data_IF_545963370275
#
_entry.id   IF_545963370275
#
_cell.length_a   1.000
_cell.length_b   1.000
_cell.length_c   1.000
_cell.angle_alpha   90.00
_cell.angle_beta   90.00
_cell.angle_gamma   90.00
#
_symmetry.space_group_name_H-M   'P 1'
#
loop_
_entity.id
_entity.type
_entity.pdbx_description
1 polymer ?
#
# COMPACT_ATOMS: atom_id res chain seq x y z
N UNK A 1 8.63 27.12 5.28
CA UNK A 1 8.27 25.72 4.93
C UNK A 1 6.97 25.45 5.92
N UNK A 2 6.49 25.01 5.42
CA UNK A 2 5.01 24.47 6.33
C UNK A 2 5.73 22.74 6.59
N UNK A 3 5.65 22.44 8.21
CA UNK A 3 5.98 21.58 9.35
C UNK A 3 5.25 19.85 8.62
N UNK A 4 6.05 19.04 7.93
CA UNK A 4 5.16 18.11 6.99
C UNK A 4 4.03 17.89 8.42
N UNK A 5 4.19 17.36 9.73
CA UNK A 5 3.44 17.19 10.94
C UNK A 5 1.92 18.08 10.46
N UNK A 6 2.00 19.25 10.16
CA UNK A 6 0.87 20.24 10.04
C UNK A 6 -0.14 20.07 9.30
N UNK A 7 0.08 19.55 8.03
CA UNK A 7 -0.61 18.66 6.75
C UNK A 7 -1.89 18.18 7.35
N UNK A 8 -2.96 19.05 6.92
CA UNK A 8 -4.28 18.86 7.39
C UNK A 8 -4.77 17.58 6.60
N UNK A 9 -5.50 16.72 6.53
CA UNK A 9 -5.86 16.15 5.63
C UNK A 9 -7.10 15.77 4.93
N UNK A 10 -8.05 17.41 5.88
CA UNK A 10 -8.94 17.73 4.91
C UNK A 10 -9.00 18.56 3.52
N UNK A 11 -7.17 18.79 3.00
CA UNK A 11 -6.55 19.51 2.48
C UNK A 11 -6.74 18.46 1.05
N UNK A 12 -6.90 16.70 1.30
CA UNK A 12 -6.53 15.84 0.39
C UNK A 12 -8.21 15.35 0.71
N UNK A 13 -9.31 15.93 0.63
CA UNK A 13 -10.67 15.64 -0.20
C UNK A 13 -10.78 15.90 -1.29
N UNK A 14 -12.24 14.49 -1.75
CA UNK A 14 -12.76 14.80 -3.21
C UNK A 14 -13.96 13.98 -2.57
N UNK A 15 -15.11 14.32 -3.74
CA UNK A 15 -16.33 13.67 -3.08
C UNK A 15 -16.21 12.41 -4.43
N UNK A 16 -16.02 11.21 -3.40
CA UNK A 16 -16.12 9.98 -4.17
C UNK A 16 -17.88 9.39 -3.70
N UNK A 17 -18.69 9.43 -4.97
CA UNK A 17 -19.86 8.58 -5.13
C UNK A 17 -19.42 7.28 -4.75
N UNK A 18 -21.05 6.36 -4.07
CA UNK A 18 -20.76 4.82 -3.32
C UNK A 18 -20.81 4.20 -4.77
N UNK A 19 -21.66 4.55 -5.94
CA UNK A 19 -21.68 3.97 -7.20
C UNK A 19 -20.05 3.90 -7.82
N UNK A 20 -19.15 4.27 -7.57
CA UNK A 20 -18.10 4.77 -7.84
C UNK A 20 -16.74 3.47 -7.55
N UNK A 21 -17.43 2.99 -6.07
CA UNK A 21 -16.73 2.11 -5.64
C UNK A 21 -16.81 0.61 -6.30
N UNK A 22 -15.93 -0.32 -6.95
CA UNK A 22 -16.07 -1.36 -6.87
C UNK A 22 -15.98 -2.74 -6.56
N UNK A 23 -17.18 -3.16 -6.32
CA UNK A 23 -17.08 -4.23 -5.38
C UNK A 23 -16.66 -5.26 -5.61
N UNK A 24 -16.46 -5.69 -7.15
CA UNK A 24 -15.56 -6.94 -7.65
C UNK A 24 -15.13 -6.35 -8.65
N UNK A 25 -14.15 -7.16 -9.29
CA UNK A 25 -13.34 -7.17 -10.32
C UNK A 25 -13.95 -7.01 -11.51
N UNK A 26 -13.60 -6.80 -12.80
CA UNK A 26 -13.98 -6.80 -13.80
C UNK A 26 -13.75 -8.05 -14.53
N UNK A 27 -14.25 -8.71 -15.44
CA UNK A 27 -14.32 -10.43 -15.23
C UNK A 27 -12.40 -10.65 -15.89
N UNK A 28 -12.39 -9.72 -17.00
CA UNK A 28 -11.11 -9.71 -17.31
C UNK A 28 -10.20 -8.49 -16.79
N UNK A 29 -9.38 -9.14 -15.74
CA UNK A 29 -8.93 -8.16 -14.70
C UNK A 29 -8.11 -7.02 -15.28
N UNK A 30 -7.11 -7.29 -16.24
CA UNK A 30 -6.38 -5.98 -17.54
C UNK A 30 -7.27 -5.39 -18.62
N UNK A 31 -8.42 -5.88 -18.60
CA UNK A 31 -9.44 -4.89 -19.68
C UNK A 31 -10.12 -3.55 -18.37
N UNK A 32 -9.58 -3.57 -17.52
CA UNK A 32 -9.87 -2.79 -16.63
C UNK A 32 -9.05 -1.23 -17.30
N UNK A 33 -9.75 -0.28 -16.38
CA UNK A 33 -9.55 1.16 -17.20
C UNK A 33 -7.95 1.46 -16.58
N UNK A 34 -7.30 2.54 -17.29
CA UNK A 34 -5.57 2.63 -16.67
C UNK A 34 -5.84 4.48 -17.07
N UNK A 35 -5.27 4.54 -16.19
CA UNK A 35 -4.87 6.80 -16.38
C UNK A 35 -3.28 6.64 -16.23
N UNK A 36 -2.73 7.26 -17.35
CA UNK A 36 -1.42 7.38 -17.22
C UNK A 36 -1.05 9.11 -16.88
N UNK A 37 0.08 9.26 -16.27
CA UNK A 37 0.01 10.79 -15.91
C UNK A 37 1.06 10.63 -16.45
N UNK A 38 2.10 11.46 -16.94
CA UNK A 38 3.64 11.45 -17.50
C UNK A 38 4.20 11.94 -17.12
N UNK A 39 5.43 12.56 -17.06
CA UNK A 39 6.74 13.30 -16.18
C UNK A 39 6.12 14.73 -16.53
N UNK A 40 5.35 15.17 -17.30
CA UNK A 40 4.69 16.17 -17.80
C UNK A 40 3.98 16.78 -17.54
N UNK A 41 2.99 15.89 -16.82
CA UNK A 41 1.98 16.05 -15.84
C UNK A 41 0.46 15.94 -17.25
N UNK A 42 1.17 15.08 -18.63
CA UNK A 42 -0.22 15.07 -19.60
C UNK A 42 -0.50 13.77 -18.91
N UNK A 43 -2.07 13.62 -18.99
CA UNK A 43 -2.84 12.45 -18.62
C UNK A 43 -3.80 12.08 -19.78
N UNK A 44 -3.43 11.19 -19.97
CA UNK A 44 -4.16 10.22 -21.27
C UNK A 44 -4.91 8.59 -20.38
N UNK A 45 -5.88 8.15 -21.09
CA UNK A 45 -6.85 6.78 -21.22
C UNK A 45 -6.13 6.26 -21.59
N UNK A 46 -6.26 4.96 -21.26
CA UNK A 46 -6.04 3.62 -21.73
C UNK A 46 -6.35 2.16 -20.83
N UNK A 47 -6.60 1.24 -21.48
CA UNK A 47 -6.50 -0.36 -20.94
C UNK A 47 -5.46 -0.66 -20.03
N UNK A 48 -5.58 -1.44 -18.86
CA UNK A 48 -4.62 -2.31 -18.21
C UNK A 48 -4.03 -3.09 -18.99
N UNK A 49 -3.94 -3.85 -19.93
CA UNK A 49 -3.04 -4.51 -20.98
C UNK A 49 -2.38 -3.66 -22.17
N UNK A 50 -2.78 -2.18 -21.93
CA UNK A 50 -1.66 -1.64 -22.88
C UNK A 50 -0.30 -1.06 -22.28
N UNK A 51 -0.13 -1.20 -20.66
CA UNK A 51 1.01 -1.12 -19.84
C UNK A 51 2.27 -1.95 -20.19
N UNK A 52 2.28 -3.28 -21.14
CA UNK A 52 3.59 -3.35 -21.58
C UNK A 52 3.81 -1.99 -22.82
N UNK A 53 3.40 -1.62 -23.37
CA UNK A 53 3.55 -0.75 -24.75
C UNK A 53 4.32 0.83 -23.84
N UNK A 54 4.05 1.30 -22.51
CA UNK A 54 4.24 2.16 -22.26
C UNK A 54 5.17 2.54 -21.08
N UNK A 55 5.87 1.23 -20.80
CA UNK A 55 7.02 1.27 -20.06
C UNK A 55 7.89 0.92 -20.84
N UNK A 56 9.47 1.97 -20.87
CA UNK A 56 10.29 1.89 -21.55
C UNK A 56 11.25 0.33 -21.12
N UNK A 57 12.19 -0.03 -22.34
CA UNK A 57 12.68 -1.04 -21.88
C UNK A 57 13.87 -0.73 -20.65
N UNK A 58 14.04 -2.01 -20.55
CA UNK A 58 15.16 -2.02 -19.40
C UNK A 58 14.49 -1.53 -17.85
N UNK A 59 13.66 -1.54 -18.01
CA UNK A 59 12.95 -0.92 -16.58
C UNK A 59 12.73 -2.22 -15.74
N UNK A 60 12.81 -1.77 -14.44
CA UNK A 60 12.64 -3.06 -12.99
C UNK A 60 11.29 -2.56 -12.66
N UNK A 61 10.34 -3.25 -12.94
CA UNK A 61 8.80 -3.66 -11.95
C UNK A 61 8.77 -4.84 -11.04
N UNK A 62 8.90 -4.12 -9.76
CA UNK A 62 8.77 -4.99 -8.49
C UNK A 62 7.47 -5.03 -7.55
N UNK A 63 6.85 -6.00 -7.13
CA UNK A 63 5.56 -6.05 -6.94
C UNK A 63 5.76 -6.36 -5.96
N UNK A 64 4.77 -6.63 -4.94
CA UNK A 64 4.84 -7.33 -3.34
C UNK A 64 3.96 -8.31 -3.74
N UNK A 65 4.41 -9.71 -3.58
CA UNK A 65 4.13 -11.50 -3.68
C UNK A 65 3.62 -11.77 -2.60
N UNK A 66 3.12 -10.76 -1.73
CA UNK A 66 1.72 -11.56 -0.45
C UNK A 66 1.03 -12.39 -0.59
N UNK A 67 0.36 -13.09 -0.16
CA UNK A 67 -0.86 -13.38 -0.49
C UNK A 67 -1.93 -13.26 0.87
N UNK A 68 -2.70 -12.95 0.34
CA UNK A 68 -3.64 -12.84 1.68
C UNK A 68 -3.95 -14.16 2.27
N UNK A 69 -4.22 -14.62 3.80
CA UNK A 69 -5.05 -15.24 4.87
C UNK A 69 -6.12 -15.11 4.79
N UNK A 70 -6.64 -16.39 5.32
CA UNK A 70 -7.93 -16.72 5.63
C UNK A 70 -8.48 -15.95 7.01
N UNK A 71 -8.03 -14.54 7.50
CA UNK A 71 -7.60 -13.74 8.68
C UNK A 71 -8.89 -14.01 10.00
N UNK A 72 -10.49 -14.23 9.17
CA UNK A 72 -11.53 -13.99 9.97
C UNK A 72 -12.33 -14.93 10.50
N UNK A 73 -12.23 -15.53 11.51
CA UNK A 73 -12.78 -16.81 11.84
C UNK A 73 -14.39 -16.06 12.47
N UNK A 74 -15.15 -17.09 12.03
CA UNK A 74 -16.49 -17.48 13.16
C UNK A 74 -16.68 -17.94 14.38
N UNK A 75 -17.03 -17.85 15.36
CA UNK A 75 -17.09 -19.12 16.22
C UNK A 75 -18.96 -18.70 16.74
N UNK A 76 -19.50 -19.71 17.32
CA UNK A 76 -20.84 -19.41 17.52
C UNK A 76 -20.76 -20.00 19.05
N UNK A 77 -21.46 -19.14 19.74
CA UNK A 77 -21.54 -19.84 21.73
C UNK A 77 -22.58 -20.66 21.81
N UNK A 78 -23.14 -21.37 22.63
CA UNK A 78 -23.98 -21.95 23.21
C UNK A 78 -25.44 -21.35 23.19
N UNK A 79 -24.92 -20.09 23.37
CA UNK A 79 -26.63 -18.99 23.52
C UNK A 79 -26.83 -18.90 21.94
N UNK A 80 -26.66 -19.18 20.90
CA UNK A 80 -26.40 -18.80 19.61
C UNK A 80 -25.81 -17.38 19.10
N UNK A 81 -25.24 -16.55 20.26
CA UNK A 81 -24.27 -15.97 19.71
C UNK A 81 -23.17 -16.06 18.98
N UNK A 82 -22.87 -15.30 17.74
CA UNK A 82 -21.97 -15.12 16.83
C UNK A 82 -20.76 -14.22 17.20
N UNK A 83 -19.51 -14.85 17.37
CA UNK A 83 -18.77 -13.80 18.07
C UNK A 83 -17.23 -14.04 16.31
N UNK A 84 -17.15 -12.82 16.21
CA UNK A 84 -15.54 -12.71 14.87
C UNK A 84 -14.74 -12.20 15.15
N UNK A 85 -13.71 -13.33 15.40
CA UNK A 85 -12.24 -12.82 15.61
C UNK A 85 -11.48 -12.87 14.34
N UNK A 86 -10.96 -11.30 14.31
CA UNK A 86 -10.17 -10.97 13.08
C UNK A 86 -8.48 -10.80 13.68
N UNK A 87 -7.78 -11.76 12.59
CA UNK A 87 -6.55 -11.59 12.74
C UNK A 87 -5.90 -10.38 12.11
N UNK A 88 -4.80 -9.69 12.75
CA UNK A 88 -4.25 -8.67 12.78
C UNK A 88 -2.51 -8.80 12.30
N UNK A 89 -2.29 -9.43 13.31
CA UNK A 89 -1.09 -9.43 13.26
C UNK A 89 -0.25 -10.88 14.55
N UNK A 90 0.96 -11.46 14.18
CA UNK A 90 1.46 -12.43 15.50
C UNK A 90 1.94 -11.69 16.61
N UNK A 91 1.56 -12.03 17.34
CA UNK A 91 2.08 -11.56 18.88
C UNK A 91 3.39 -12.84 19.36
N UNK A 92 2.88 -14.48 18.83
CA UNK A 92 3.52 -15.75 19.47
C UNK A 92 3.54 -16.84 18.57
N UNK A 93 4.38 -17.41 17.70
CA UNK A 93 5.79 -16.93 17.03
C UNK A 93 5.47 -15.66 16.75
N UNK A 94 6.41 -14.02 16.88
CA UNK A 94 6.17 -13.21 16.23
C UNK A 94 7.04 -13.00 14.23
N UNK A 95 7.56 -13.52 14.40
CA UNK A 95 8.29 -14.09 12.50
C UNK A 95 6.29 -15.00 11.96
N UNK A 96 6.21 -14.54 10.91
CA UNK A 96 5.13 -15.08 10.00
C UNK A 96 5.30 -16.50 9.74
N UNK A 97 6.89 -16.82 9.16
CA UNK A 97 6.88 -18.15 8.60
C UNK A 97 6.96 -19.12 9.76
N UNK A 98 7.35 -18.51 10.61
CA UNK A 98 7.23 -19.46 12.41
C UNK A 98 5.70 -19.62 12.48
N UNK A 99 4.86 -18.91 12.64
CA UNK A 99 4.02 -18.69 13.34
C UNK A 99 2.56 -19.49 12.35
N UNK A 100 3.10 -19.30 11.03
CA UNK A 100 2.40 -20.55 10.04
C UNK A 100 2.38 -22.20 10.35
N UNK A 101 3.62 -22.03 10.71
CA UNK A 101 4.39 -23.09 11.39
C UNK A 101 4.31 -24.17 12.99
N UNK A 102 3.20 -22.67 13.78
CA UNK A 102 3.32 -23.37 14.71
C UNK A 102 2.38 -24.24 14.96
N UNK A 103 2.49 -25.07 15.82
CA UNK A 103 1.79 -26.56 16.61
C UNK A 103 1.28 -26.62 17.70
N UNK A 104 -0.29 -27.16 17.95
CA UNK A 104 -0.47 -26.72 19.26
C UNK A 104 -1.11 -25.97 19.55
N UNK A 105 -0.86 -24.71 19.65
CA UNK A 105 -1.09 -23.12 20.03
C UNK A 105 -0.62 -22.13 19.08
N UNK A 106 -0.83 -21.00 19.44
CA UNK A 106 -0.06 -19.47 18.45
C UNK A 106 -0.98 -18.05 19.01
N UNK A 107 -0.77 -17.43 19.80
CA UNK A 107 -1.20 -15.95 19.90
C UNK A 107 -0.98 -15.05 19.27
N UNK A 108 -2.01 -14.41 18.66
CA UNK A 108 -2.65 -12.87 17.50
C UNK A 108 -2.77 -12.09 18.20
N UNK A 109 -2.68 -11.17 17.72
CA UNK A 109 -3.46 -9.34 18.11
C UNK A 109 -4.31 -9.64 17.02
N UNK A 110 -5.64 -9.44 17.67
CA UNK A 110 -7.12 -9.74 16.83
C UNK A 110 -8.34 -7.79 17.11
N UNK A 111 -8.67 -8.40 16.39
CA UNK A 111 -9.83 -7.14 16.35
C UNK A 111 -11.19 -8.36 16.96
N UNK A 112 -12.21 -7.94 17.59
CA UNK A 112 -13.52 -8.79 18.00
C UNK A 112 -14.30 -8.46 17.72
N UNK A 113 -15.04 -8.98 16.67
CA UNK A 113 -16.36 -8.60 16.07
C UNK A 113 -17.29 -9.17 17.68
N UNK A 114 -18.81 -8.37 18.17
CA UNK A 114 -19.29 -8.41 19.21
C UNK A 114 -18.88 -8.77 20.42
N UNK A 115 -17.47 -7.79 20.74
CA UNK A 115 -16.79 -8.52 21.80
C UNK A 115 -17.35 -8.37 23.52
N UNK A 116 -18.62 -7.57 23.13
CA UNK A 116 -19.40 -7.52 24.55
C UNK A 116 -20.08 -8.72 25.21
N UNK A 117 -20.34 -9.78 23.97
CA UNK A 117 -21.52 -10.76 23.62
C UNK A 117 -20.09 -11.90 24.11
N UNK A 118 -18.58 -11.85 24.44
CA UNK A 118 -17.77 -12.81 24.65
C UNK A 118 -16.76 -12.15 26.10
N UNK A 119 -17.47 -12.82 26.93
CA UNK A 119 -17.07 -13.06 28.14
C UNK A 119 -15.60 -13.82 28.94
N UNK A 120 -15.94 -14.52 29.63
CA UNK A 120 -14.37 -15.90 30.10
C UNK A 120 -14.12 -16.71 29.19
N UNK A 121 -15.33 -17.61 29.03
CA UNK A 121 -15.09 -18.65 28.63
C UNK A 121 -14.54 -18.57 26.70
N UNK A 122 -13.44 -19.40 27.02
CA UNK A 122 -13.13 -20.05 25.54
C UNK A 122 -14.39 -19.90 24.64
N UNK A 123 -14.49 -20.10 23.73
CA UNK A 123 -14.81 -19.80 22.31
C UNK A 123 -14.35 -21.55 22.04
N UNK A 124 -14.62 -22.47 20.99
CA UNK A 124 -14.46 -23.78 20.35
C UNK A 124 -15.57 -23.63 18.55
N UNK A 125 -15.26 -24.12 17.86
CA UNK A 125 -15.24 -24.26 16.63
C UNK A 125 -14.76 -25.85 16.22
N UNK A 126 -15.19 -26.68 15.98
CA UNK A 126 -15.09 -27.71 15.33
C UNK A 126 -14.73 -27.71 13.48
N UNK A 127 -13.54 -28.17 13.36
CA UNK A 127 -13.25 -27.85 11.90
C UNK A 127 -13.48 -29.39 11.29
N UNK A 128 -13.52 -29.66 10.16
CA UNK A 128 -13.32 -30.75 9.48
C UNK A 128 -12.25 -31.00 8.50
N UNK A 129 -11.23 -31.52 8.77
CA UNK A 129 -9.86 -31.51 8.26
C UNK A 129 -9.58 -33.14 7.79
N UNK A 130 -8.79 -33.28 6.58
CA UNK A 130 -8.42 -34.95 5.85
C UNK A 130 -9.54 -36.02 6.73
N UNK A 131 -10.69 -35.35 6.76
CA UNK A 131 -11.33 -36.63 7.69
C UNK A 131 -11.36 -37.00 9.00
N UNK A 132 -11.01 -35.74 9.55
CA UNK A 132 -10.81 -35.80 10.90
C UNK A 132 -11.65 -34.42 11.18
N UNK A 133 -12.18 -34.52 12.77
CA UNK A 133 -12.76 -33.77 13.41
C UNK A 133 -11.26 -33.23 14.42
N UNK A 134 -11.20 -31.99 14.35
CA UNK A 134 -10.43 -31.05 14.93
C UNK A 134 -11.07 -29.77 15.88
N UNK A 135 -10.40 -30.15 16.82
CA UNK A 135 -11.06 -28.86 18.27
C UNK A 135 -10.23 -27.39 17.92
N UNK A 136 -11.03 -26.23 17.40
CA UNK A 136 -10.01 -25.07 17.36
C UNK A 136 -10.75 -24.24 18.48
N UNK A 137 -9.83 -23.93 19.23
CA UNK A 137 -10.44 -23.08 20.75
C UNK A 137 -9.40 -22.11 20.38
N UNK A 138 -10.44 -20.62 20.78
CA UNK A 138 -9.84 -19.54 20.91
C UNK A 138 -10.17 -18.87 21.99
N UNK A 139 -9.07 -17.93 23.27
CA UNK A 139 -8.90 -17.92 24.38
C UNK A 139 -8.31 -16.72 24.46
N UNK A 140 -9.29 -15.26 25.34
CA UNK A 140 -9.35 -14.08 25.52
C UNK A 140 -7.69 -14.06 26.31
N UNK A 141 -6.47 -13.56 26.13
CA UNK A 141 -5.55 -12.95 27.47
C UNK A 141 -5.67 -11.81 27.94
N UNK A 142 -5.93 -10.75 26.89
CA UNK A 142 -5.87 -10.05 27.19
C UNK A 142 -5.96 -8.54 26.63
N UNK A 143 -6.15 -6.89 26.21
CA UNK A 143 -5.75 -5.65 25.85
C UNK A 143 -4.52 -6.03 25.07
N UNK A 144 -4.47 -5.67 23.83
CA UNK A 144 -3.27 -5.37 23.36
C UNK A 144 -3.38 -3.93 22.46
N UNK A 145 -2.84 -2.88 23.07
CA UNK A 145 -2.90 -1.82 22.26
C UNK A 145 -4.75 -1.31 21.68
N UNK A 146 -5.27 -1.32 20.49
CA UNK A 146 -6.17 -1.47 20.09
C UNK A 146 -6.91 -2.07 19.65
N UNK A 147 -6.70 -3.38 19.78
CA UNK A 147 -7.05 -4.69 19.81
C UNK A 147 -6.61 -5.73 21.13
N UNK A 148 -6.97 -7.14 20.97
CA UNK A 148 -7.12 -8.39 21.91
C UNK A 148 -5.75 -9.14 21.51
N UNK A 149 -5.27 -9.50 22.51
CA UNK A 149 -4.56 -10.62 22.33
C UNK A 149 -5.73 -11.82 22.63
N UNK A 150 -5.50 -12.99 21.55
CA UNK A 150 -5.84 -14.37 21.42
C UNK A 150 -4.90 -14.70 21.48
N UNK A 151 -5.38 -16.34 21.88
CA UNK A 151 -4.59 -17.43 22.03
C UNK A 151 -5.35 -18.28 21.00
N UNK A 152 -4.86 -19.07 20.14
CA UNK A 152 -5.45 -20.05 19.56
C UNK A 152 -4.66 -21.19 19.41
N UNK A 153 -5.52 -22.35 20.33
CA UNK A 153 -5.27 -23.66 20.74
C UNK A 153 -5.83 -25.06 19.89
N UNK A 154 -5.34 -26.03 19.64
CA UNK A 154 -6.06 -26.90 18.60
C UNK A 154 -5.68 -28.69 18.98
N UNK A 155 -6.43 -29.51 18.95
CA UNK A 155 -6.02 -31.19 19.68
C UNK A 155 -5.48 -31.90 18.54
N UNK A 156 -4.84 -31.56 18.05
CA UNK A 156 -3.83 -32.09 17.07
C UNK A 156 -3.04 -31.30 16.61
N UNK A 157 -1.60 -31.99 17.50
CA UNK A 157 -0.25 -31.55 17.04
C UNK A 157 0.65 -31.51 16.18
N UNK A 158 -0.33 -32.55 15.23
CA UNK A 158 0.42 -32.50 13.89
C UNK A 158 -0.22 -31.59 12.88
N UNK A 159 -0.58 -30.87 12.68
CA UNK A 159 -1.21 -29.70 12.42
C UNK A 159 -0.96 -28.77 12.57
N UNK A 160 -0.46 -27.66 11.61
CA UNK A 160 0.32 -26.73 11.90
C UNK A 160 -0.78 -25.50 11.69
N UNK A 161 -0.53 -24.54 12.24
CA UNK A 161 -1.33 -22.86 12.35
C UNK A 161 -1.74 -22.43 11.06
N UNK A 162 -1.04 -22.64 9.89
CA UNK A 162 -1.58 -22.61 8.14
C UNK A 162 -2.68 -22.95 8.18
N UNK A 163 -2.74 -24.90 8.82
CA UNK A 163 -4.04 -25.29 7.80
C UNK A 163 -5.18 -24.69 8.72
N UNK A 164 -5.08 -24.46 10.52
CA UNK A 164 -5.97 -24.67 11.13
C UNK A 164 -6.79 -23.01 10.55
N UNK A 165 -6.09 -22.01 10.06
CA UNK A 165 -6.91 -21.02 9.62
C UNK A 165 -7.16 -20.82 8.58
N UNK A 166 -6.69 -21.48 7.52
CA UNK A 166 -6.89 -21.74 6.01
C UNK A 166 -9.07 -23.12 6.49
N UNK A 167 -8.76 -23.12 7.10
CA UNK A 167 -9.81 -24.72 7.58
C UNK A 167 -10.76 -23.26 8.48
N UNK A 168 -10.71 -22.66 9.34
CA UNK A 168 -11.03 -21.97 10.08
C UNK A 168 -11.90 -20.59 9.89
N UNK A 169 -10.93 -19.77 8.77
CA UNK A 169 -11.39 -18.44 8.45
C UNK A 169 -11.69 -18.62 6.93
N UNK A 170 -12.13 -17.07 6.45
CA UNK A 170 -12.17 -16.63 5.59
C UNK A 170 -11.22 -15.54 4.99
N UNK A 171 -11.50 -14.94 3.67
CA UNK A 171 -10.64 -14.13 3.40
C UNK A 171 -11.52 -12.69 3.82
N UNK A 172 -10.38 -11.96 4.44
CA UNK A 172 -10.77 -10.40 4.75
C UNK A 172 -11.25 -9.21 4.10
N UNK A 173 -11.88 -9.17 3.41
CA UNK A 173 -12.22 -8.02 2.87
C UNK A 173 -12.55 -6.39 2.98
N UNK A 174 -12.12 -5.64 3.00
CA UNK A 174 -12.08 -4.01 3.12
C UNK A 174 -13.56 -3.88 3.49
N UNK A 175 -13.57 -2.92 4.31
CA UNK A 175 -15.17 -2.56 5.10
C UNK A 175 -15.91 -1.49 3.39
N UNK A 176 -15.48 -0.97 3.27
CA UNK A 176 -15.74 0.00 2.34
C UNK A 176 -16.70 -0.94 1.00
N UNK A 177 -16.07 -1.69 0.77
CA UNK A 177 -17.28 -2.91 -0.13
C UNK A 177 -18.45 -2.80 0.09
N UNK A 178 -18.98 -2.73 1.62
CA UNK A 178 -20.56 -2.85 1.90
C UNK A 178 -21.18 -4.04 1.15
N UNK A 179 -20.16 -5.27 1.53
CA UNK A 179 -20.69 -6.42 1.12
C UNK A 179 -19.89 -7.55 2.26
N UNK A 180 -20.87 -8.83 2.27
CA UNK A 180 -20.34 -9.93 2.90
C UNK A 180 -18.67 -10.46 2.34
N UNK A 181 -17.97 -11.29 2.43
CA UNK A 181 -17.27 -12.31 2.05
C UNK A 181 -17.62 -13.43 1.21
N UNK A 182 -17.42 -13.64 0.13
CA UNK A 182 -17.62 -14.77 -0.67
C UNK A 182 -16.79 -15.82 -0.92
N UNK A 183 -17.03 -16.93 -1.64
CA UNK A 183 -16.01 -17.93 -1.98
C UNK A 183 -15.40 -17.66 -2.86
N UNK A 184 -15.63 -17.03 -4.00
CA UNK A 184 -14.55 -15.87 -5.53
C UNK A 184 -13.59 -15.36 -4.63
N UNK A 185 -13.58 -14.54 -3.64
CA UNK A 185 -12.82 -13.93 -3.43
C UNK A 185 -11.13 -14.41 -3.23
N UNK A 186 -11.50 -16.23 -1.96
CA UNK A 186 -10.41 -16.60 -2.03
C UNK A 186 -8.98 -16.53 -3.82
N UNK A 187 -9.89 -16.34 -5.12
CA UNK A 187 -9.14 -15.96 -5.94
C UNK A 187 -9.06 -14.63 -6.48
N UNK A 188 -10.42 -14.07 -6.53
CA UNK A 188 -10.73 -12.61 -6.71
C UNK A 188 -9.79 -11.56 -5.71
N UNK A 189 -9.37 -11.39 -4.72
CA UNK A 189 -8.65 -10.75 -3.94
C UNK A 189 -7.16 -11.09 -3.47
N UNK A 190 -6.47 -11.87 -4.90
CA UNK A 190 -5.00 -12.63 -4.96
C UNK A 190 -4.80 -12.01 -5.87
N UNK A 191 -3.58 -11.87 -6.24
CA UNK A 191 -2.30 -11.45 -7.15
C UNK A 191 -2.25 -13.10 -7.98
N UNK A 192 -2.04 -12.86 -9.21
CA UNK A 192 -1.70 -13.56 -10.06
C UNK A 192 -0.17 -14.42 -9.75
N UNK A 193 0.76 -13.43 -9.14
CA UNK A 193 2.32 -13.86 -8.78
C UNK A 193 2.52 -14.03 -7.14
N UNK A 194 1.28 -14.10 -6.10
CA UNK A 194 1.12 -13.92 -4.86
C UNK A 194 1.70 -15.16 -4.68
N UNK A 195 2.18 -15.50 -3.49
CA UNK A 195 3.01 -16.63 -2.87
C UNK A 195 3.82 -16.88 -1.69
N UNK A 196 3.46 -15.82 -0.99
CA UNK A 196 3.64 -15.82 0.36
C UNK A 196 2.59 -15.36 1.51
N UNK A 197 2.26 -16.41 1.94
CA UNK A 197 1.25 -16.54 3.16
C UNK A 197 1.38 -15.22 4.28
N UNK A 198 0.71 -14.38 4.40
CA UNK A 198 0.95 -13.94 5.80
C UNK A 198 0.33 -12.16 5.53
N UNK A 199 -0.46 -11.79 4.88
CA UNK A 199 -1.31 -10.61 4.35
C UNK A 199 -2.56 -10.70 5.00
N UNK A 200 -3.62 -9.52 5.52
CA UNK A 200 -4.52 -9.58 5.96
C UNK A 200 -5.21 -8.65 4.89
N UNK A 201 -4.52 -8.21 4.10
CA UNK A 201 -5.11 -7.43 2.52
C UNK A 201 -3.98 -7.43 1.81
N UNK A 202 -4.78 -7.39 0.64
CA UNK A 202 -4.30 -7.41 -0.67
C UNK A 202 -3.54 -6.32 -0.98
N UNK A 203 -2.36 -6.50 -2.38
CA UNK A 203 -2.01 -5.21 -2.49
C UNK A 203 -2.57 -5.34 -3.74
N UNK A 204 -3.50 -4.70 -3.92
CA UNK A 204 -4.64 -4.25 -4.72
C UNK A 204 -4.33 -3.21 -5.70
N UNK A 205 -3.17 -3.28 -6.30
CA UNK A 205 -2.76 -2.52 -7.36
C UNK A 205 -2.30 -3.78 -7.98
N UNK A 206 -1.62 -4.96 -7.62
CA UNK A 206 -1.50 -5.98 -8.04
C UNK A 206 -2.45 -7.01 -8.66
N UNK A 207 -3.72 -6.54 -8.66
CA UNK A 207 -5.11 -7.71 -8.68
C UNK A 207 -5.19 -7.48 -10.27
N UNK A 208 -4.71 -6.35 -11.03
CA UNK A 208 -5.17 -6.52 -12.54
C UNK A 208 -3.82 -7.08 -13.21
N UNK A 209 -2.96 -7.34 -12.86
CA UNK A 209 -2.14 -8.04 -13.85
C UNK A 209 -2.58 -9.56 -13.69
N UNK A 210 -2.25 -10.23 -15.01
CA UNK A 210 -2.75 -11.41 -15.91
C UNK A 210 -1.59 -11.66 -16.14
N UNK A 211 -1.29 -13.06 -16.62
CA UNK A 211 0.20 -13.83 -16.57
C UNK A 211 0.22 -13.71 -18.24
N UNK A 212 -0.42 -13.22 -18.44
CA UNK A 212 -0.05 -12.32 -20.40
C UNK A 212 0.29 -10.87 -20.43
N UNK A 213 -0.01 -10.46 -19.42
CA UNK A 213 0.28 -8.83 -19.07
C UNK A 213 1.84 -8.88 -19.01
N UNK A 214 2.10 -9.63 -17.83
CA UNK A 214 2.84 -10.54 -17.07
C UNK A 214 4.56 -11.02 -18.20
N UNK A 215 3.69 -11.55 -19.06
CA UNK A 215 4.69 -12.31 -20.23
C UNK A 215 4.82 -11.56 -21.34
N UNK A 216 4.24 -10.48 -21.39
CA UNK A 216 4.38 -9.35 -22.40
C UNK A 216 5.09 -8.41 -21.87
N UNK A 217 5.49 -7.84 -20.69
CA UNK A 217 6.41 -6.80 -20.20
C UNK A 217 7.98 -7.53 -20.25
N UNK A 218 8.22 -9.16 -19.78
CA UNK A 218 9.17 -9.64 -19.87
C UNK A 218 9.29 -9.71 -21.54
N UNK A 219 8.80 -10.14 -22.26
CA UNK A 219 8.92 -10.12 -23.82
C UNK A 219 9.52 -8.51 -24.09
N UNK A 220 8.85 -7.30 -23.65
CA UNK A 220 9.52 -5.82 -24.04
C UNK A 220 10.65 -5.75 -23.08
N UNK A 221 11.20 -6.58 -22.71
CA UNK A 221 12.44 -6.16 -21.57
C UNK A 221 12.43 -5.76 -20.40
N UNK A 222 11.17 -5.72 -20.10
CA UNK A 222 11.00 -5.04 -18.81
C UNK A 222 11.27 -6.17 -17.54
N UNK A 223 11.96 -5.67 -16.40
CA UNK A 223 12.50 -6.93 -15.65
C UNK A 223 11.67 -6.86 -14.58
N UNK A 224 10.56 -8.36 -14.16
CA UNK A 224 9.92 -8.53 -12.96
C UNK A 224 10.78 -8.85 -11.83
N UNK A 225 10.50 -8.21 -10.53
CA UNK A 225 10.81 -8.30 -9.35
C UNK A 225 9.91 -8.67 -8.02
N UNK A 226 10.46 -9.42 -7.47
CA UNK A 226 9.27 -10.08 -5.98
C UNK A 226 10.10 -8.80 -5.06
N UNK A 227 9.33 -8.13 -3.84
CA UNK A 227 9.79 -8.61 -2.03
C UNK A 227 8.26 -8.73 -1.75
N UNK A 228 8.52 -9.14 -0.23
CA UNK A 228 7.28 -9.28 0.00
C UNK A 228 7.45 -8.81 1.84
N UNK A 229 6.21 -7.91 1.59
CA UNK A 229 4.96 -7.34 2.70
C UNK A 229 3.85 -7.40 3.25
N UNK A 230 3.81 -7.92 4.31
CA UNK A 230 2.58 -8.13 4.83
C UNK A 230 2.09 -6.88 5.26
N UNK A 231 0.64 -7.21 4.69
CA UNK A 231 0.20 -5.63 4.70
C UNK A 231 -0.92 -5.84 5.98
N UNK A 232 -1.14 -5.68 6.93
CA UNK A 232 -2.05 -5.50 8.58
C UNK A 232 -2.97 -4.87 7.98
N UNK A 233 -4.00 -4.79 9.26
CA UNK A 233 -5.46 -4.23 9.11
C UNK A 233 -5.48 -2.78 9.32
N UNK A 234 -4.50 -2.20 9.84
CA UNK A 234 -3.90 -0.57 9.89
C UNK A 234 -4.16 -0.41 8.21
N UNK A 235 -4.53 -0.69 7.09
CA UNK A 235 -4.19 -0.54 6.08
C UNK A 235 -5.45 0.50 5.68
N UNK A 236 -6.94 -0.53 6.46
CA UNK A 236 -7.89 0.24 6.32
C UNK A 236 -8.16 0.92 6.95
N UNK A 237 -7.91 1.71 7.74
CA UNK A 237 -7.90 2.37 8.91
C UNK A 237 -7.86 4.19 8.29
N UNK A 238 -8.89 4.56 8.14
CA UNK A 238 -8.55 6.34 7.84
C UNK A 238 -8.28 7.19 8.85
N UNK A 239 -7.66 8.00 8.31
CA UNK A 239 -6.87 9.62 8.95
C UNK A 239 -8.32 10.21 9.93
N UNK A 240 -8.14 9.65 10.89
CA UNK A 240 -9.20 10.23 11.96
C UNK A 240 -9.21 11.74 13.04
N UNK A 241 -7.22 11.97 12.55
CA UNK A 241 -7.02 13.58 13.07
C UNK A 241 -6.93 14.19 12.18
N UNK A 242 -7.09 15.32 12.79
CA UNK A 242 -7.07 16.67 11.87
C UNK A 242 -5.67 16.79 11.04
N UNK A 243 -4.78 16.81 11.89
CA UNK A 243 -3.42 16.82 10.79
C UNK A 243 -2.86 15.05 10.82
N UNK A 244 -1.59 15.24 9.82
CA UNK A 244 -1.30 13.56 9.65
C UNK A 244 -0.08 13.48 10.69
N UNK A 245 0.34 15.08 11.29
CA UNK A 245 1.66 14.27 12.95
C UNK A 245 0.83 13.64 13.75
N UNK A 246 -0.59 13.60 14.20
CA UNK A 246 -1.54 13.46 15.13
C UNK A 246 -1.98 11.18 14.88
N UNK A 247 -1.19 11.56 13.27
CA UNK A 247 -1.82 9.94 13.15
C UNK A 247 -0.61 8.82 12.98
N UNK A 248 -0.70 8.17 14.19
CA UNK A 248 0.62 6.92 13.90
C UNK A 248 -0.21 6.48 12.98
N UNK A 249 1.08 6.15 12.01
CA UNK A 249 0.91 4.93 10.94
C UNK A 249 1.66 3.96 11.52
N UNK A 250 0.68 2.69 10.70
CA UNK A 250 0.60 1.31 11.14
C UNK A 250 1.92 0.96 10.71
N UNK A 251 2.63 -0.10 11.72
CA UNK A 251 4.18 -0.75 11.16
C UNK A 251 3.87 -1.91 10.30
N UNK A 252 4.37 -2.12 8.97
CA UNK A 252 4.10 -3.22 8.32
C UNK A 252 5.92 -3.96 7.97
N UNK A 253 5.76 -5.21 8.20
CA UNK A 253 7.13 -6.36 8.69
C UNK A 253 7.23 -6.22 7.05
N UNK A 254 8.29 -6.44 6.39
CA UNK A 254 9.02 -6.86 5.14
C UNK A 254 9.79 -7.32 5.08
N UNK A 255 10.04 -8.54 3.68
CA UNK A 255 11.39 -8.83 3.77
C UNK A 255 11.96 -8.92 2.12
N UNK A 256 13.01 -8.81 2.42
CA UNK A 256 13.73 -8.35 1.15
C UNK A 256 15.57 -9.16 0.74
N UNK A 257 15.65 -9.37 -0.30
CA UNK A 257 17.12 -10.57 -0.47
C UNK A 257 18.08 -9.47 -0.87
N UNK A 258 19.60 -9.72 -0.29
CA UNK A 258 20.44 -9.21 -0.61
C UNK A 258 20.53 -8.77 -2.27
N UNK A 259 20.33 -10.63 -3.17
CA UNK A 259 20.05 -10.21 -4.43
C UNK A 259 18.94 -8.92 -5.20
N UNK A 260 17.83 -8.67 -4.77
CA UNK A 260 17.24 -7.49 -4.88
C UNK A 260 17.60 -6.07 -4.81
N UNK A 261 18.69 -5.79 -3.58
CA UNK A 261 19.19 -4.95 -3.00
C UNK A 261 20.34 -4.78 -4.11
N UNK A 262 21.21 -5.52 -4.43
CA UNK A 262 22.03 -5.51 -5.47
C UNK A 262 21.44 -4.79 -6.37
N UNK A 263 20.47 -6.14 -7.27
CA UNK A 263 19.94 -5.30 -8.62
C UNK A 263 19.45 -3.90 -8.84
N UNK A 264 18.94 -3.26 -7.63
CA UNK A 264 18.48 -2.49 -7.33
C UNK A 264 19.63 -1.41 -7.83
N UNK A 265 20.79 -1.22 -6.57
CA UNK A 265 21.89 -1.03 -7.28
C UNK A 265 22.55 -1.00 -8.79
N UNK A 266 22.35 -1.79 -9.19
CA UNK A 266 22.89 -1.83 -10.63
C UNK A 266 22.09 -0.79 -11.54
N UNK A 267 20.34 -0.79 -11.43
CA UNK A 267 19.39 -0.06 -12.01
C UNK A 267 19.57 1.14 -11.22
N UNK A 268 20.25 1.61 -10.20
CA UNK A 268 20.43 3.19 -10.31
C UNK A 268 21.21 3.75 -10.50
N UNK A 269 22.40 2.79 -10.87
CA UNK A 269 24.02 3.08 -11.45
C UNK A 269 23.70 3.09 -13.20
N UNK A 270 22.68 2.45 -13.42
CA UNK A 270 22.94 2.68 -15.26
C UNK A 270 21.56 3.71 -15.33
N UNK A 271 21.08 4.21 -14.59
CA UNK A 271 19.94 5.48 -14.76
C UNK A 271 18.68 4.63 -15.81
N UNK A 272 18.17 3.80 -14.74
CA UNK A 272 17.43 2.83 -15.89
C UNK A 272 16.34 2.71 -14.87
N UNK A 273 15.04 2.87 -15.11
CA UNK A 273 13.72 3.23 -14.05
C UNK A 273 13.40 2.19 -13.40
N UNK A 274 13.23 2.70 -12.14
CA UNK A 274 12.46 1.49 -11.47
C UNK A 274 11.07 1.76 -10.41
N UNK A 275 9.89 0.69 -11.16
CA UNK A 275 8.53 1.17 -11.11
C UNK A 275 7.95 0.17 -9.63
N UNK A 276 7.35 0.83 -9.04
CA UNK A 276 6.90 -0.05 -7.85
C UNK A 276 4.87 -0.50 -8.11
N UNK A 277 4.98 -1.29 -8.39
CA UNK A 277 3.40 -2.09 -8.23
C UNK A 277 3.01 -1.95 -6.89
N UNK A 278 2.18 -1.27 -6.77
CA UNK A 278 1.34 -0.63 -5.00
C UNK A 278 1.77 0.38 -4.36
N UNK A 279 1.28 0.53 -3.69
CA UNK A 279 1.85 1.75 -2.51
C UNK A 279 2.41 0.93 -1.35
N UNK A 280 2.23 -0.33 -0.96
CA UNK A 280 3.41 -1.02 -0.29
C UNK A 280 4.19 -1.16 -0.66
N UNK A 281 4.47 -1.68 -1.80
CA UNK A 281 5.80 -1.92 -2.76
C UNK A 281 6.63 -0.85 -2.58
N UNK A 282 6.15 0.64 -2.86
CA UNK A 282 6.68 2.06 -2.83
C UNK A 282 6.67 2.69 -1.24
N UNK A 283 6.62 2.36 -0.19
CA UNK A 283 7.03 1.75 0.96
C UNK A 283 7.93 1.64 1.27
N UNK A 284 8.02 -0.24 0.73
CA UNK A 284 9.49 -0.92 1.05
C UNK A 284 10.50 -0.75 0.66
N UNK A 285 10.54 -0.26 -0.86
CA UNK A 285 11.49 0.19 -1.45
C UNK A 285 12.36 2.06 -1.10
N UNK A 286 10.85 2.41 -1.09
CA UNK A 286 11.50 4.00 -0.55
C UNK A 286 12.56 3.82 1.05
N UNK A 287 11.96 2.55 1.76
CA UNK A 287 12.91 2.73 3.17
C UNK A 287 14.16 1.81 3.19
N UNK A 288 14.24 1.25 1.82
CA UNK A 288 15.72 0.37 1.87
C UNK A 288 16.70 1.61 2.25
N UNK A 289 17.32 2.70 1.43
CA UNK A 289 18.27 4.00 1.55
C UNK A 289 17.94 3.73 3.09
N UNK A 290 17.19 3.83 3.71
CA UNK A 290 16.84 4.64 5.14
C UNK A 290 17.49 3.55 5.91
N UNK A 291 17.25 2.38 5.75
CA UNK A 291 17.80 0.95 6.48
C UNK A 291 19.28 1.44 6.47
N UNK A 292 20.04 1.69 5.09
CA UNK A 292 21.51 1.84 4.65
C UNK A 292 21.75 2.97 5.58
N UNK A 293 20.94 4.09 5.55
CA UNK A 293 21.93 5.59 6.74
C UNK A 293 21.74 4.97 7.89
N UNK A 294 20.62 4.00 8.40
CA UNK A 294 20.78 3.74 9.92
C UNK A 294 22.00 2.72 10.36
N UNK A 295 22.51 1.55 9.18
CA UNK A 295 23.55 1.53 9.61
C UNK A 295 25.01 2.04 9.29
N UNK A 296 25.08 3.49 8.39
CA UNK A 296 26.00 3.97 8.28
C UNK A 296 26.14 4.94 9.97
N UNK A 297 24.56 5.02 10.43
CA UNK A 297 24.90 5.71 12.14
C UNK A 297 25.25 4.72 13.25
N UNK A 298 24.43 3.56 12.89
CA UNK A 298 24.81 2.60 13.72
C UNK A 298 25.16 1.44 13.20
N UNK A 299 27.10 0.98 13.24
CA UNK A 299 27.29 -0.26 12.01
C UNK A 299 26.75 -1.43 12.95
N UNK A 300 26.88 -1.42 14.27
CA UNK A 300 26.54 -2.98 14.98
C UNK A 300 25.00 -3.13 15.27
N UNK A 301 23.88 -2.19 14.07
CA UNK A 301 22.87 -2.64 14.43
C UNK A 301 22.65 -4.05 14.05
N UNK A 302 21.34 -4.35 14.90
CA UNK A 302 21.19 -5.99 14.76
C UNK A 302 19.89 -5.98 14.10
N UNK A 303 19.38 -7.17 13.46
CA UNK A 303 18.70 -7.22 12.43
C UNK A 303 17.44 -7.05 13.46
N UNK A 304 16.60 -7.45 14.02
CA UNK A 304 15.80 -7.40 15.01
C UNK A 304 15.52 -5.65 14.95
N UNK A 305 16.51 -4.72 14.81
CA UNK A 305 16.41 -3.52 15.03
C UNK A 305 16.41 -2.61 13.65
N UNK A 306 15.77 -3.14 12.69
CA UNK A 306 15.94 -2.94 11.18
C UNK A 306 14.60 -2.56 11.12
N UNK A 307 14.47 -1.14 11.40
CA UNK A 307 12.87 -0.52 11.32
C UNK A 307 13.15 0.89 10.86
N UNK A 308 12.26 1.10 9.33
CA UNK A 308 12.27 3.20 9.75
C UNK A 308 11.17 3.60 10.14
N UNK A 309 11.06 4.58 10.55
CA UNK A 309 10.37 5.35 11.54
C UNK A 309 9.40 6.68 10.88
N UNK A 310 8.31 6.31 11.03
CA UNK A 310 7.32 7.44 10.60
C UNK A 310 8.06 8.54 9.56
N UNK A 311 8.51 9.06 10.82
CA UNK A 311 9.24 10.54 10.71
C UNK A 311 10.87 10.71 10.20
N UNK A 312 11.51 9.55 10.09
CA UNK A 312 12.50 9.66 9.54
C UNK A 312 12.89 10.22 8.27
N UNK A 313 12.60 10.03 7.22
CA UNK A 313 12.50 11.30 6.10
C UNK A 313 12.54 12.66 6.42
N UNK A 314 11.66 12.56 7.06
CA UNK A 314 11.95 14.17 7.61
C UNK A 314 13.12 14.76 8.85
N UNK A 315 13.63 14.19 9.40
CA UNK A 315 14.58 14.26 10.49
C UNK A 315 15.73 14.83 9.53
N UNK A 316 16.37 15.42 10.50
CA UNK A 316 17.70 16.11 10.23
C UNK A 316 18.97 15.23 9.79
N UNK A 317 18.66 14.25 10.87
CA UNK A 317 20.08 13.14 10.94
C UNK A 317 20.02 12.40 8.99
N UNK A 318 19.00 12.36 8.95
CA UNK A 318 18.58 11.85 7.36
C UNK A 318 18.28 12.86 6.35
N UNK A 319 17.98 14.02 6.45
CA UNK A 319 18.08 15.13 5.42
C UNK A 319 19.02 14.75 4.19
N UNK A 320 20.28 14.45 4.24
CA UNK A 320 21.33 14.21 3.39
C UNK A 320 22.15 13.05 3.87
N UNK A 321 21.80 12.20 2.83
CA UNK A 321 22.43 11.02 2.72
C UNK A 321 22.67 10.17 0.94
N UNK A 322 23.84 10.41 0.27
CA UNK A 322 23.86 9.29 -0.98
C UNK A 322 23.07 8.26 -0.51
N UNK A 323 21.91 8.02 -1.65
CA UNK A 323 21.33 6.69 -2.07
C UNK A 323 21.74 5.54 -2.80
N UNK A 324 23.39 6.13 -3.18
CA UNK A 324 24.03 4.34 -3.26
C UNK A 324 24.54 4.16 -2.72
N UNK A 325 25.27 5.16 -1.86
CA UNK A 325 26.49 4.64 -0.91
C UNK A 325 25.24 4.00 0.47
N UNK A 326 24.31 4.29 0.35
CA UNK A 326 23.24 3.67 1.45
C UNK A 326 22.83 2.47 1.04
N UNK A 327 22.42 1.96 0.16
CA UNK A 327 21.98 0.87 -0.80
C UNK A 327 23.36 -0.11 -0.20
N UNK A 328 24.32 0.37 -1.04
CA UNK A 328 26.24 -0.39 -0.71
C UNK A 328 26.28 -1.05 0.52
N UNK A 329 26.21 -0.26 1.63
CA UNK A 329 26.32 -0.06 2.99
C UNK A 329 25.40 -1.35 3.36
N UNK A 330 23.81 -1.00 3.20
CA UNK A 330 22.85 -2.33 3.34
C UNK A 330 23.70 -3.58 2.66
N UNK A 331 23.57 -3.76 1.18
CA UNK A 331 24.37 -4.55 0.78
C UNK A 331 25.58 -5.30 1.21
N UNK A 332 26.51 -4.61 1.67
CA UNK A 332 27.49 -5.39 2.76
C UNK A 332 26.67 -5.95 4.19
N UNK A 333 26.29 -5.09 4.80
CA UNK A 333 25.49 -4.93 6.06
C UNK A 333 25.01 -7.05 6.21
N UNK A 334 24.40 -7.54 5.08
CA UNK A 334 23.76 -8.91 4.41
C UNK A 334 25.02 -9.61 4.67
N UNK A 335 26.50 -9.38 3.91
CA UNK A 335 27.35 -10.48 4.40
C UNK A 335 28.25 -10.19 4.92
N UNK A 336 28.21 -9.31 6.19
CA UNK A 336 28.83 -9.25 7.45
C UNK A 336 28.03 -9.66 7.97
N UNK A 337 26.45 -10.26 8.17
CA UNK A 337 25.78 -10.75 8.74
C UNK A 337 25.38 -12.30 8.53
N UNK A 338 25.99 -12.72 7.71
CA UNK A 338 26.26 -13.85 6.82
C UNK A 338 24.74 -14.27 6.50
N UNK A 339 23.77 -12.93 6.17
CA UNK A 339 22.36 -13.10 5.77
C UNK A 339 21.76 -13.36 4.42
N UNK A 340 20.72 -13.82 3.83
CA UNK A 340 20.69 -13.88 2.75
C UNK A 340 19.20 -13.41 2.20
N UNK A 341 18.11 -12.91 3.18
CA UNK A 341 17.08 -12.30 3.22
C UNK A 341 17.34 -11.40 4.34
N UNK A 342 16.93 -10.11 4.65
CA UNK A 342 16.46 -9.22 5.57
C UNK A 342 15.10 -9.17 5.88
N UNK A 343 14.08 -9.36 7.17
CA UNK A 343 13.33 -9.13 7.56
C UNK A 343 12.98 -8.00 8.26
N UNK A 344 12.62 -6.62 7.86
CA UNK A 344 12.58 -5.35 8.70
C UNK A 344 11.23 -5.27 8.93
N UNK A 345 11.07 -3.88 9.44
CA UNK A 345 9.92 -3.31 9.40
C UNK A 345 9.60 -1.78 8.81
N UNK A 346 8.67 -0.91 8.64
CA UNK A 346 8.68 0.28 8.35
C UNK A 346 7.20 0.93 9.07
N UNK A 347 7.27 1.75 9.28
CA UNK A 347 5.88 3.08 9.63
C UNK A 347 5.89 3.74 8.40
N UNK A 348 7.40 4.26 7.44
CA UNK A 348 7.36 5.12 6.91
C UNK A 348 6.34 6.11 6.77
N UNK A 349 5.97 7.44 6.60
CA UNK A 349 5.05 8.57 6.29
C UNK A 349 5.60 9.32 4.38
N UNK A 350 5.02 8.92 4.01
CA UNK A 350 5.18 9.48 2.21
C UNK A 350 3.64 10.64 1.83
N UNK A 351 4.28 12.03 2.79
CA UNK A 351 3.63 13.07 2.13
C UNK A 351 4.04 14.38 1.47
N UNK A 352 3.63 15.16 0.82
CA UNK A 352 4.21 16.10 -0.49
C UNK A 352 5.48 16.52 0.40
N UNK A 353 6.28 16.62 -0.11
CA UNK A 353 7.93 17.01 0.17
C UNK A 353 8.50 16.14 0.71
N UNK A 354 8.26 14.69 0.33
CA UNK A 354 8.84 13.60 0.54
C UNK A 354 10.19 13.27 -0.46
N UNK A 355 11.74 13.08 -0.37
CA UNK A 355 12.43 12.79 -0.86
C UNK A 355 12.59 11.53 -1.75
N UNK A 356 12.31 11.30 -2.67
CA UNK A 356 11.88 10.28 -3.63
C UNK A 356 13.90 9.70 -4.15
N UNK A 357 13.69 8.37 -3.67
CA UNK A 357 15.52 8.04 -3.94
C UNK A 357 15.25 6.55 -4.77
N UNK A 358 14.25 6.20 -4.44
CA UNK A 358 14.07 4.50 -5.58
C UNK A 358 13.28 4.57 -6.84
N UNK A 359 12.14 5.55 -6.66
CA UNK A 359 10.91 5.02 -7.33
C UNK A 359 10.68 6.31 -8.57
N UNK A 360 10.49 5.58 -9.70
CA UNK A 360 10.50 6.60 -11.17
C UNK A 360 8.88 6.28 -11.24
N UNK A 361 8.14 5.65 -11.32
CA UNK A 361 6.80 5.04 -11.52
C UNK A 361 6.31 4.30 -10.57
N UNK A 362 4.89 4.39 -10.62
CA UNK A 362 4.15 3.89 -9.67
C UNK A 362 2.66 3.40 -10.52
N UNK A 363 2.52 2.24 -10.56
CA UNK A 363 1.28 1.44 -11.01
C UNK A 363 0.23 1.21 -9.68
N UNK A 364 -0.76 1.79 -9.34
CA UNK A 364 -0.90 2.06 -8.16
C UNK A 364 -2.92 2.05 -8.82
N UNK A 365 -4.26 2.20 -7.42
CA UNK A 365 -5.43 2.38 -7.65
C UNK A 365 -6.09 3.41 -7.88
N UNK A 366 -6.80 4.04 -7.68
CA UNK A 366 -7.25 5.28 -6.95
C UNK A 366 -7.55 5.24 -5.95
N UNK A 367 -7.39 6.11 -4.52
CA UNK A 367 -7.70 5.59 -3.12
C UNK A 367 -8.45 6.76 -2.52
N UNK A 368 -9.13 6.37 -0.73
CA UNK A 368 -10.16 6.68 -0.73
C UNK A 368 -9.50 8.42 -0.12
N UNK A 369 -10.59 9.12 -0.17
CA UNK A 369 -10.63 10.67 0.11
C UNK A 369 -9.81 10.32 1.47
N UNK A 370 -8.96 11.20 2.05
CA UNK A 370 -8.21 11.72 3.41
C UNK A 370 -7.64 10.47 4.03
N UNK A 371 -7.04 10.24 2.93
CA UNK A 371 -6.10 9.09 2.92
C UNK A 371 -4.76 8.88 3.18
N UNK A 372 -3.78 8.30 3.79
CA UNK A 372 -2.25 8.26 3.94
C UNK A 372 -2.03 8.12 2.21
N UNK A 373 -2.54 7.03 1.60
CA UNK A 373 -2.12 6.63 0.21
C UNK A 373 -2.72 7.84 -0.89
N UNK A 374 -3.34 9.00 -0.76
CA UNK A 374 -3.72 9.79 -1.70
C UNK A 374 -2.16 10.86 -0.85
N UNK A 375 -2.02 10.81 0.14
CA UNK A 375 -1.16 11.54 0.26
C UNK A 375 0.15 11.38 -0.52
N UNK A 376 0.90 10.09 -0.21
CA UNK A 376 1.83 9.32 -1.15
C UNK A 376 1.51 9.44 -2.65
N UNK A 377 0.31 8.97 -3.49
CA UNK A 377 0.37 9.73 -4.57
C UNK A 377 0.47 11.09 -4.52
N UNK A 378 -0.14 12.59 -3.79
CA UNK A 378 -0.06 13.57 -4.12
C UNK A 378 1.90 14.33 -4.37
N UNK A 379 2.07 13.04 -3.50
CA UNK A 379 3.50 13.41 -3.00
C UNK A 379 4.72 12.55 -4.20
N UNK A 380 4.05 11.66 -5.03
CA UNK A 380 5.03 11.70 -6.16
C UNK A 380 4.62 12.44 -7.27
N UNK A 381 2.81 12.54 -7.31
CA UNK A 381 2.81 13.84 -8.31
C UNK A 381 3.42 15.19 -8.25
N UNK A 382 3.48 15.63 -7.36
CA UNK A 382 3.99 16.71 -6.53
C UNK A 382 5.67 17.19 -6.58
N UNK A 383 6.13 16.03 -6.75
CA UNK A 383 7.80 15.75 -6.99
C UNK A 383 8.25 16.84 -8.12
N UNK A 384 7.51 16.23 -8.72
CA UNK A 384 7.55 16.85 -10.26
C UNK A 384 7.62 18.82 -10.35
N UNK A 385 6.89 19.73 -9.92
CA UNK A 385 6.36 20.65 -9.76
C UNK A 385 7.69 21.55 -8.80
N UNK A 386 8.44 20.97 -8.07
CA UNK A 386 9.71 21.27 -7.35
C UNK A 386 11.02 21.58 -7.99
N UNK A 387 10.86 20.58 -9.05
CA UNK A 387 12.13 20.12 -10.34
C UNK A 387 12.26 21.77 -11.11
N UNK A 388 11.00 21.93 -11.78
CA UNK A 388 10.94 22.83 -12.46
C UNK A 388 10.93 24.25 -12.22
N UNK A 389 10.46 24.41 -10.62
CA UNK A 389 10.65 25.97 -10.06
C UNK A 389 12.20 25.81 -9.73
N UNK A 390 13.02 24.80 -9.77
CA UNK A 390 14.04 25.53 -9.34
C UNK A 390 14.81 25.42 -10.82
N UNK A 391 14.48 25.00 -11.94
CA UNK A 391 14.90 25.73 -13.20
C UNK A 391 14.45 26.57 -13.59
N UNK A 392 13.20 27.25 -13.66
CA UNK A 392 12.51 28.46 -14.06
C UNK A 392 12.83 29.59 -13.15
N UNK A 393 13.12 29.69 -12.18
CA UNK A 393 13.95 30.68 -10.82
C UNK A 393 15.13 31.06 -11.42
N UNK A 394 16.34 30.42 -12.47
CA UNK A 394 17.05 30.83 -13.12
C UNK A 394 16.97 31.32 -14.20
N UNK A 395 15.56 31.28 -15.38
CA UNK A 395 15.64 32.08 -16.24
C UNK A 395 14.32 33.17 -16.31
N UNK A 396 13.74 33.41 -15.30
CA UNK A 396 12.53 34.42 -15.28
C UNK A 396 13.29 35.68 -14.61
N UNK A 397 14.64 35.99 -15.09
CA UNK A 397 14.98 37.16 -14.88
C UNK A 397 15.11 38.70 -16.09
N UNK A 398 13.53 38.31 -16.63
CA UNK A 398 13.69 39.43 -17.67
C UNK A 398 12.21 39.42 -18.21
N UNK A 399 11.67 40.35 -18.36
CA UNK A 399 10.37 40.88 -19.44
C UNK A 399 8.88 40.62 -18.37
N UNK A 400 8.59 41.79 -18.15
CA UNK A 400 7.43 41.86 -17.86
C UNK A 400 6.39 42.51 -19.13
N UNK A 401 5.20 41.79 -19.30
CA UNK A 401 4.50 42.72 -19.57
C UNK A 401 2.49 41.83 -19.40
N UNK A 402 1.78 42.94 -19.11
CA UNK A 402 0.49 43.67 -18.80
C UNK A 402 -0.77 42.02 -19.36
N UNK A 403 -1.44 41.93 -18.83
CA UNK A 403 -3.10 41.10 -18.39
C UNK A 403 -3.77 42.42 -18.73
N UNK A 404 -4.47 42.77 -20.14
CA UNK A 404 -5.63 43.34 -19.39
C UNK A 404 -6.80 43.20 -20.50
N UNK A 405 -6.83 41.99 -21.44
CA UNK A 405 -7.75 41.58 -22.47
C UNK A 405 -8.28 40.42 -22.52
N UNK A 406 -7.92 40.00 -21.17
CA UNK A 406 -8.28 38.05 -21.34
C UNK A 406 -9.48 38.52 -20.53
N UNK A 407 -10.36 39.51 -19.80
CA UNK A 407 -11.34 39.32 -18.64
C UNK A 407 -12.89 39.28 -19.82
N UNK A 408 -12.65 39.83 -20.70
CA UNK A 408 -14.38 40.28 -21.32
C UNK A 408 -14.85 39.29 -22.00
N UNK A 409 -14.24 37.94 -22.19
CA UNK A 409 -14.70 36.91 -22.94
C UNK A 409 -15.60 35.34 -22.27
N UNK A 410 -15.15 35.21 -21.07
CA UNK A 410 -15.56 34.53 -19.93
C UNK A 410 -17.01 34.46 -19.23
N UNK A 411 -17.75 35.48 -19.50
CA UNK A 411 -18.92 35.75 -18.80
C UNK A 411 -19.97 35.19 -19.37
N UNK A 412 -20.24 34.77 -20.94
CA UNK A 412 -21.18 34.27 -21.55
C UNK A 412 -21.60 32.69 -21.19
N UNK A 413 -20.18 31.86 -21.12
CA UNK A 413 -20.11 30.45 -20.88
C UNK A 413 -20.73 29.42 -19.79
N UNK A 414 -20.89 30.59 -18.52
CA UNK A 414 -21.38 30.03 -17.41
C UNK A 414 -22.86 29.77 -17.16
N UNK A 415 -23.79 29.43 -18.08
CA UNK A 415 -25.39 29.31 -17.76
C UNK A 415 -25.55 28.08 -18.75
N UNK A 416 -24.18 26.78 -18.59
CA UNK A 416 -24.65 25.86 -18.59
C UNK A 416 -24.29 24.41 -17.87
N UNK A 417 -24.01 24.91 -16.92
CA UNK A 417 -22.96 24.19 -16.30
C UNK A 417 -23.93 23.62 -14.76
N UNK A 418 -23.69 21.88 -14.25
CA UNK A 418 -24.53 21.86 -13.34
C UNK A 418 -24.15 22.10 -12.13
N UNK A 419 -24.79 22.37 -11.20
CA UNK A 419 -25.09 22.53 -9.66
C UNK A 419 -23.43 22.37 -9.04
N UNK A 420 -22.80 21.40 -8.86
CA UNK A 420 -21.64 21.10 -8.46
C UNK A 420 -20.46 21.37 -8.82
N UNK A 421 -20.78 22.35 -10.04
CA UNK A 421 -19.45 23.08 -10.27
C UNK A 421 -19.76 24.39 -10.52
N UNK A 422 -20.60 24.82 -10.15
CA UNK A 422 -20.91 26.39 -9.34
C UNK A 422 -20.67 26.77 -8.26
N UNK A 423 -20.20 26.08 -6.92
CA UNK A 423 -19.42 25.85 -5.61
C UNK A 423 -17.83 25.94 -6.33
N UNK A 424 -17.29 27.10 -6.59
CA UNK A 424 -15.71 27.16 -6.08
C UNK A 424 -14.71 28.36 -6.85
N UNK A 425 -15.77 29.05 -7.18
CA UNK A 425 -15.70 31.00 -7.87
C UNK A 425 -14.92 31.61 -6.84
N UNK A 426 -14.92 31.10 -5.55
CA UNK A 426 -14.02 32.16 -4.60
C UNK A 426 -12.65 31.94 -3.86
N UNK A 427 -12.23 31.05 -4.72
CA UNK A 427 -11.16 30.23 -4.29
C UNK A 427 -9.95 30.24 -5.16
N UNK A 428 -9.24 31.38 -5.97
CA UNK A 428 -8.30 31.64 -7.03
C UNK A 428 -7.06 31.08 -6.73
N UNK A 429 -6.78 30.15 -5.82
CA UNK A 429 -6.12 28.98 -5.65
C UNK A 429 -6.03 27.92 -6.89
N UNK A 430 -5.10 27.71 -8.31
CA UNK A 430 -5.40 26.62 -8.93
C UNK A 430 -5.19 25.15 -8.11
N UNK A 431 -6.21 24.54 -8.53
CA UNK A 431 -6.25 23.05 -8.00
C UNK A 431 -4.81 22.36 -7.96
N UNK A 432 -4.53 21.43 -6.90
CA UNK A 432 -3.51 21.00 -6.79
C UNK A 432 -3.43 19.67 -7.78
N UNK A 433 -2.35 19.01 -8.29
CA UNK A 433 -2.18 18.54 -9.10
C UNK A 433 -2.70 16.88 -9.63
N UNK A 434 -2.50 16.62 -8.09
CA UNK A 434 -3.39 15.23 -7.36
C UNK A 434 -4.69 15.48 -7.89
N UNK A 435 -5.57 16.14 -7.60
CA UNK A 435 -6.65 16.97 -7.71
C UNK A 435 -7.35 16.79 -9.01
N UNK A 436 -6.79 17.58 -9.68
CA UNK A 436 -7.03 17.38 -11.48
C UNK A 436 -7.23 16.20 -11.69
N UNK A 437 -5.77 14.99 -11.54
CA UNK A 437 -5.89 13.64 -11.95
C UNK A 437 -7.25 12.87 -11.35
N UNK A 438 -7.77 13.51 -10.59
CA UNK A 438 -9.05 12.61 -9.14
C UNK A 438 -10.19 12.97 -10.28
N UNK A 439 -10.49 14.12 -10.44
CA UNK A 439 -11.32 14.82 -11.21
C UNK A 439 -11.41 14.50 -12.48
N UNK A 440 -10.09 14.21 -13.15
CA UNK A 440 -10.26 13.23 -14.65
C UNK A 440 -10.64 12.38 -14.51
N UNK A 441 -10.60 11.98 -13.64
CA UNK A 441 -10.57 9.99 -13.41
C UNK A 441 -12.29 9.69 -13.15
N UNK A 442 -13.09 10.53 -12.39
CA UNK A 442 -14.52 10.98 -11.86
C UNK A 442 -15.07 11.58 -13.32
N UNK A 443 -14.66 12.51 -13.78
CA UNK A 443 -15.18 12.62 -15.16
C UNK A 443 -15.33 11.50 -16.24
N UNK A 444 -13.80 10.54 -16.21
CA UNK A 444 -14.20 9.96 -17.22
C UNK A 444 -14.63 8.18 -16.65
N UNK A 445 -15.43 8.26 -15.76
CA UNK A 445 -16.37 6.80 -15.01
C UNK A 445 -15.26 6.06 -14.73
N UNK A 446 -14.07 6.47 -14.00
CA UNK A 446 -13.22 5.15 -13.27
C UNK A 446 -13.98 4.74 -12.25
N UNK A 447 -13.48 3.59 -11.97
CA UNK A 447 -13.90 2.79 -10.46
C UNK A 447 -12.63 3.03 -9.95
N UNK A 448 -13.00 3.01 -8.47
CA UNK A 448 -11.98 3.30 -7.31
C UNK A 448 -11.78 2.08 -6.37
N UNK A 449 -10.61 2.20 -5.33
CA UNK A 449 -10.83 1.20 -4.53
C UNK A 449 -10.14 0.05 -5.01
N UNK A 450 -9.86 -0.86 -4.22
CA UNK A 450 -9.32 -2.11 -4.41
C UNK A 450 -9.59 -3.16 -5.64
N UNK A 451 -10.72 -3.13 -5.76
CA UNK A 451 -11.55 -3.91 -7.22
C UNK A 451 -11.33 -2.70 -8.30
N UNK A 452 -11.23 -1.39 -8.26
CA UNK A 452 -11.44 0.00 -9.47
C UNK A 452 -10.46 -0.46 -10.46
N UNK A 453 -10.41 0.93 -11.24
CA UNK A 453 -9.12 0.91 -12.06
C UNK A 453 -8.08 1.26 -11.74
N UNK A 454 -7.31 1.35 -12.56
CA UNK A 454 -5.82 1.40 -11.91
C UNK A 454 -4.92 2.52 -12.80
N UNK A 455 -3.59 3.24 -11.95
CA UNK A 455 -3.33 4.26 -12.42
C UNK A 455 -1.47 3.60 -12.90
N UNK A 456 -0.81 4.13 -14.00
CA UNK A 456 0.16 4.93 -14.03
C UNK A 456 0.61 6.47 -14.19
N UNK A 457 1.32 6.39 -12.70
CA UNK A 457 2.35 7.75 -13.02
C UNK A 457 3.98 7.29 -13.14
N UNK A 458 4.24 8.63 -14.02
CA UNK A 458 5.70 8.32 -14.16
C UNK A 458 6.57 9.41 -13.84
N UNK A 459 7.77 9.55 -13.59
CA UNK A 459 8.83 10.86 -13.71
C UNK A 459 9.16 11.00 -15.57
N UNK A 460 8.87 10.47 -15.99
CA UNK A 460 9.47 10.51 -17.49
C UNK A 460 8.14 10.93 -18.55
#
# INVERSE_FOLDING_TARGET
MRHIADIRIAEFDYPLPDERIAKHPVEKRDECKMLVRNGQGHITHHTFKDLPSMVPQGTMMICNNTRVINARMKFQKATGASIEIFCLEPISPVDYAQMFQAKGSCRWSCLVGNSKRWKEEPLTKTLHIDSRDITLTARRIGPHGNSWEIEFAWDDDSLTFATIIEAAGYIPIPPYLNRLSEDVDSIDYQTVYSKIKGSVAAPTAGLHFTQEVIDRLIANGITMRELTLHVGAGTFQPVKSETIGDHPMHTEVFSVSRRLIDEIIEQLTAHRHIIAVGTTSVRTLESLPYLGALIMQTPDIKPEQMHVDQWNPYQEQFAQFDTLQALQTLSRWFESNGIEVLTASTSIMIAPGFHWRIVDGIVTNFHQPQSTLLLLVSSFIDRQTSIDKQATSKTNASDGATTSEWRQKNADDNLSKPEWQRKDESDNKAKPEWRKMYDQALANDYRFLSYGDSSLLTTW
#
